data_IF_985711455513
#
_entry.id   IF_985711455513
#
_cell.length_a   1.000
_cell.length_b   1.000
_cell.length_c   1.000
_cell.angle_alpha   90.00
_cell.angle_beta   90.00
_cell.angle_gamma   90.00
#
_symmetry.space_group_name_H-M   'P 1'
#
loop_
_entity.id
_entity.type
_entity.pdbx_description
1 polymer ?
#
# COMPACT_ATOMS: atom_id res chain seq x y z
N UNK A 1 -8.87 -6.17 -15.39
CA UNK A 1 -10.29 -5.54 -15.36
C UNK A 1 -9.94 -3.73 -15.02
N UNK A 2 -8.95 -3.45 -14.33
CA UNK A 2 -8.32 -2.10 -14.11
C UNK A 2 -8.10 -1.78 -15.41
N UNK A 3 -7.08 -2.36 -16.41
CA UNK A 3 -6.83 -1.55 -17.74
C UNK A 3 -7.71 -1.43 -18.45
N UNK A 4 -8.96 -2.11 -18.54
CA UNK A 4 -9.84 -1.75 -19.24
C UNK A 4 -10.71 -0.59 -18.67
N UNK A 5 -10.50 0.14 -17.42
CA UNK A 5 -11.43 1.27 -17.11
C UNK A 5 -10.56 2.37 -17.62
N UNK A 6 -8.92 2.28 -17.71
CA UNK A 6 -8.58 3.57 -17.40
C UNK A 6 -7.27 3.57 -18.77
N UNK A 7 -7.48 2.76 -20.08
CA UNK A 7 -6.73 2.79 -21.21
C UNK A 7 -5.68 2.58 -21.02
N UNK A 8 -4.85 2.67 -22.13
CA UNK A 8 -3.11 2.57 -22.75
C UNK A 8 -2.40 3.75 -21.63
N UNK A 9 -3.41 4.63 -20.94
CA UNK A 9 -2.58 5.63 -20.34
C UNK A 9 -1.66 5.24 -18.56
N UNK A 10 -2.15 4.40 -18.46
CA UNK A 10 -1.10 3.48 -17.15
C UNK A 10 0.43 2.86 -17.59
N UNK A 11 0.85 3.01 -17.49
CA UNK A 11 1.71 1.80 -17.73
C UNK A 11 2.34 1.25 -16.30
N UNK A 12 2.81 -0.21 -16.57
CA UNK A 12 3.20 -0.92 -15.80
C UNK A 12 4.43 -1.28 -15.29
N UNK A 13 5.23 -1.58 -14.56
CA UNK A 13 6.53 -1.93 -14.46
C UNK A 13 6.32 -2.69 -12.97
N UNK A 14 6.81 -4.59 -13.22
CA UNK A 14 7.13 -5.00 -12.36
C UNK A 14 8.40 -6.28 -12.12
N UNK A 15 8.85 -5.53 -10.79
CA UNK A 15 10.37 -6.35 -10.57
C UNK A 15 10.28 -7.22 -9.67
N UNK A 16 10.74 -8.56 -9.74
CA UNK A 16 10.86 -9.58 -8.73
C UNK A 16 11.72 -10.36 -8.65
N UNK A 17 12.48 -10.09 -7.54
CA UNK A 17 13.57 -11.64 -7.35
C UNK A 17 12.95 -12.61 -7.58
N UNK A 18 13.91 -13.82 -8.00
CA UNK A 18 14.16 -14.83 -8.05
C UNK A 18 13.78 -15.65 -6.82
N UNK A 19 14.08 -15.59 -5.91
CA UNK A 19 13.93 -15.41 -4.20
C UNK A 19 12.56 -15.17 -3.73
N UNK A 20 11.96 -14.23 -4.68
CA UNK A 20 10.53 -14.03 -4.12
C UNK A 20 9.64 -14.67 -4.49
N UNK A 21 9.93 -15.15 -6.13
CA UNK A 21 8.79 -15.68 -6.86
C UNK A 21 8.50 -17.46 -6.07
N UNK A 22 9.26 -17.80 -5.34
CA UNK A 22 9.32 -18.99 -4.54
C UNK A 22 8.60 -18.90 -3.30
N UNK A 23 8.60 -17.97 -2.94
CA UNK A 23 7.86 -17.89 -1.27
C UNK A 23 6.27 -17.48 -1.75
N UNK A 24 5.38 -18.02 -0.64
CA UNK A 24 3.99 -17.74 -0.89
C UNK A 24 3.57 -16.63 -0.12
N UNK A 25 3.55 -15.30 -0.91
CA UNK A 25 3.04 -14.05 -0.65
C UNK A 25 1.42 -13.96 -0.74
N UNK A 26 0.91 -13.64 0.44
CA UNK A 26 -0.93 -13.48 0.44
C UNK A 26 -1.35 -12.19 -1.07
N UNK A 27 -1.55 -12.63 -1.91
CA UNK A 27 -2.30 -11.99 -2.91
C UNK A 27 -2.69 -10.57 -2.62
N UNK A 28 -3.61 -10.69 -1.32
CA UNK A 28 -4.63 -9.52 -0.87
C UNK A 28 -3.53 -8.55 -0.35
N UNK A 29 -2.47 -8.47 -0.37
CA UNK A 29 -1.80 -7.10 0.23
C UNK A 29 -1.39 -6.57 -1.08
N UNK A 30 -0.78 -6.83 -2.55
CA UNK A 30 -0.55 -6.51 -3.46
C UNK A 30 -1.47 -5.78 -4.00
N UNK A 31 -2.42 -6.76 -4.32
CA UNK A 31 -3.42 -5.98 -5.36
C UNK A 31 -3.99 -4.49 -4.42
N UNK A 32 -4.49 -4.59 -3.05
CA UNK A 32 -4.98 -3.34 -3.02
C UNK A 32 -3.68 -2.13 -2.97
N UNK A 33 -2.98 -2.50 -2.74
CA UNK A 33 -1.52 -1.39 -3.00
C UNK A 33 -1.64 -0.81 -4.28
N UNK A 34 -1.52 -1.62 -5.12
CA UNK A 34 -1.67 -1.60 -6.86
C UNK A 34 -3.43 -0.23 -7.06
N UNK A 35 -4.44 -0.80 -6.45
CA UNK A 35 -5.64 -0.65 -6.79
C UNK A 35 -5.66 1.07 -6.38
N UNK A 36 -4.96 1.11 -4.85
CA UNK A 36 -4.74 2.41 -3.77
C UNK A 36 -3.90 3.78 -5.17
N UNK A 37 -2.66 2.68 -5.79
CA UNK A 37 -1.90 3.63 -6.42
C UNK A 37 -2.77 4.56 -7.98
N UNK A 38 -3.96 3.09 -8.60
CA UNK A 38 -4.50 3.58 -9.62
C UNK A 38 -5.61 4.75 -9.00
N UNK A 39 -5.84 4.62 -7.78
CA UNK A 39 -7.72 5.21 -7.66
C UNK A 39 -7.11 6.54 -6.95
N UNK A 40 -6.21 6.90 -6.31
CA UNK A 40 -5.51 7.96 -5.72
C UNK A 40 -4.85 8.52 -6.24
N UNK A 41 -3.85 7.73 -6.97
CA UNK A 41 -2.45 8.48 -7.71
C UNK A 41 -2.74 8.79 -8.48
N UNK A 42 -3.42 8.16 -9.74
CA UNK A 42 -2.88 8.38 -11.06
C UNK A 42 -4.40 8.66 -11.47
N UNK A 43 -5.94 8.25 -10.99
CA UNK A 43 -7.11 8.60 -11.92
C UNK A 43 -7.51 10.09 -11.95
N UNK A 44 -6.82 10.87 -11.50
CA UNK A 44 -7.19 12.34 -11.61
C UNK A 44 -5.93 12.52 -13.04
N UNK A 45 -5.24 11.96 -13.47
CA UNK A 45 -3.99 11.99 -14.20
C UNK A 45 -4.84 12.60 -15.72
N UNK A 46 -4.75 13.18 -16.32
CA UNK A 46 -5.06 13.14 -18.11
C UNK A 46 -3.90 12.91 -18.81
N UNK A 47 -2.82 12.48 -18.37
CA UNK A 47 -1.31 12.22 -18.98
C UNK A 47 -0.99 10.62 -18.72
N UNK A 48 -2.36 10.38 -17.55
CA UNK A 48 -1.77 8.88 -17.40
C UNK A 48 -0.70 8.51 -16.46
N UNK A 49 0.19 7.46 -16.01
CA UNK A 49 1.04 7.49 -15.02
C UNK A 49 1.85 6.20 -15.39
N UNK A 50 2.84 6.15 -14.24
CA UNK A 50 3.45 4.99 -13.95
C UNK A 50 3.08 4.21 -12.83
N UNK A 51 2.74 2.92 -12.72
CA UNK A 51 3.15 2.05 -11.46
C UNK A 51 4.20 1.26 -11.49
N UNK A 52 5.38 1.66 -10.39
CA UNK A 52 5.75 0.60 -10.44
C UNK A 52 5.93 -0.40 -9.37
N UNK A 53 5.98 -1.84 -9.42
CA UNK A 53 5.83 -2.92 -8.16
C UNK A 53 7.59 -3.19 -8.07
N UNK A 54 7.79 -3.63 -6.76
CA UNK A 54 8.88 -4.26 -6.77
C UNK A 54 8.67 -5.48 -5.46
N UNK A 55 9.66 -6.41 -5.73
CA UNK A 55 9.15 -7.31 -4.71
C UNK A 55 11.05 -8.20 -4.35
N UNK A 56 11.53 -8.17 -3.44
CA UNK A 56 12.62 -8.26 -3.15
C UNK A 56 12.76 -9.24 -1.59
N UNK A 57 13.49 -10.15 -1.49
CA UNK A 57 14.41 -10.64 0.18
C UNK A 57 15.24 -9.98 0.59
N UNK A 58 15.28 -9.74 1.79
CA UNK A 58 16.26 -9.20 2.61
C UNK A 58 16.47 -9.69 4.11
N UNK A 59 17.34 -10.72 4.04
CA UNK A 59 17.60 -11.93 5.17
C UNK A 59 16.25 -12.04 5.26
N UNK A 60 15.66 -12.23 6.78
CA UNK A 60 14.22 -13.19 6.72
C UNK A 60 13.27 -12.33 6.19
N UNK A 61 13.30 -11.31 5.58
CA UNK A 61 12.12 -10.40 5.22
C UNK A 61 11.92 -10.45 4.29
N UNK A 62 10.95 -10.56 3.65
CA UNK A 62 10.17 -10.16 2.65
C UNK A 62 9.64 -8.45 2.27
N UNK A 63 9.71 -7.70 1.15
CA UNK A 63 9.60 -6.67 0.91
C UNK A 63 8.66 -6.54 -0.32
N UNK A 64 7.61 -5.43 0.04
CA UNK A 64 6.82 -5.41 -1.01
C UNK A 64 6.82 -4.08 -1.53
N UNK A 65 7.07 -3.39 -2.52
CA UNK A 65 6.63 -1.77 -2.80
C UNK A 65 5.67 -1.57 -3.84
N UNK A 66 4.78 -1.07 -3.80
CA UNK A 66 4.02 0.14 -5.35
C UNK A 66 4.36 1.31 -5.09
N UNK A 67 4.71 1.98 -6.15
CA UNK A 67 5.04 3.13 -6.48
C UNK A 67 4.54 3.58 -7.75
N UNK A 68 3.84 4.76 -7.47
CA UNK A 68 3.16 5.72 -8.94
C UNK A 68 3.70 6.69 -8.93
N UNK A 69 3.58 7.56 -9.84
CA UNK A 69 3.99 8.98 -10.44
C UNK A 69 2.58 9.91 -10.09
N UNK A 70 2.06 9.28 -9.33
CA UNK A 70 0.64 10.36 -9.49
C UNK A 70 0.50 11.85 -8.59
N UNK A 71 -0.77 12.26 -8.30
CA UNK A 71 -0.34 13.16 -7.40
C UNK A 71 -0.04 13.45 -6.23
N UNK A 72 0.35 12.65 -5.49
CA UNK A 72 0.68 12.65 -4.09
C UNK A 72 -0.09 12.90 -3.20
N UNK A 73 0.21 13.29 -1.48
CA UNK A 73 -0.26 13.13 -0.80
C UNK A 73 0.26 14.54 0.33
N UNK A 74 -0.43 15.31 0.24
CA UNK A 74 -0.27 16.53 1.15
C UNK A 74 0.15 16.45 2.15
N UNK A 75 1.29 17.03 2.74
CA UNK A 75 1.73 16.74 4.18
C UNK A 75 1.12 16.66 5.18
N UNK A 76 0.18 17.06 5.70
CA UNK A 76 -0.51 17.27 7.16
C UNK A 76 -1.31 15.45 6.20
N UNK A 77 -2.35 15.18 5.35
CA UNK A 77 -2.52 14.17 5.05
C UNK A 77 -1.71 13.21 5.27
N UNK A 78 -0.58 13.22 4.87
CA UNK A 78 0.38 12.29 4.88
C UNK A 78 0.65 12.02 6.29
N UNK A 79 1.06 13.04 7.38
CA UNK A 79 1.47 12.89 8.64
C UNK A 79 0.45 11.84 9.23
N UNK A 80 -1.10 11.71 8.91
CA UNK A 80 -2.05 11.68 9.67
C UNK A 80 -2.43 10.15 9.20
N UNK A 81 -1.87 9.62 7.79
CA UNK A 81 -1.77 8.30 7.55
C UNK A 81 -0.89 7.64 8.16
N UNK A 82 0.27 8.18 8.84
CA UNK A 82 1.44 7.61 9.21
C UNK A 82 1.35 7.37 10.76
N UNK A 83 0.86 8.21 10.97
CA UNK A 83 0.14 7.83 12.66
C UNK A 83 -0.63 7.02 12.69
N UNK A 84 -1.70 6.83 11.61
CA UNK A 84 -2.64 5.60 11.57
C UNK A 84 -2.19 4.56 11.40
N UNK A 85 -0.96 4.26 10.74
CA UNK A 85 -0.12 3.22 10.32
C UNK A 85 0.97 2.22 11.42
N UNK A 86 1.32 3.45 12.17
CA UNK A 86 2.20 3.49 13.11
C UNK A 86 1.27 2.88 14.23
N UNK A 87 0.22 3.40 14.71
CA UNK A 87 -0.66 3.08 15.83
C UNK A 87 -1.43 1.75 15.66
N UNK A 88 -1.21 1.30 14.00
CA UNK A 88 -1.67 -0.38 14.18
C UNK A 88 -0.73 -1.17 14.54
N UNK A 89 0.65 -0.96 13.78
CA UNK A 89 1.70 -1.55 14.03
C UNK A 89 2.27 -1.59 15.32
N UNK A 90 2.45 -0.65 16.55
CA UNK A 90 3.07 -0.57 18.16
C UNK A 90 1.67 -0.86 19.12
N UNK A 91 0.44 -1.31 18.58
CA UNK A 91 -0.71 -1.87 19.87
C UNK A 91 -0.20 -3.10 19.55
N UNK A 92 -0.26 -3.44 21.32
CA UNK A 92 0.29 -4.90 21.52
C UNK A 92 -0.99 -5.56 21.10
N UNK A 93 -2.24 -4.97 20.97
CA UNK A 93 -3.76 -5.80 21.08
C UNK A 93 -4.39 -5.75 19.80
N UNK A 94 -4.92 -7.04 19.20
CA UNK A 94 -5.73 -7.25 18.02
C UNK A 94 -7.00 -6.85 18.69
N UNK A 95 -7.44 -5.30 18.64
CA UNK A 95 -8.21 -4.51 19.10
C UNK A 95 -9.23 -4.97 17.67
N UNK A 96 -9.92 -6.03 17.68
CA UNK A 96 -11.22 -6.06 16.77
C UNK A 96 -11.58 -4.83 16.70
N UNK A 97 -11.53 -3.20 16.59
CA UNK A 97 -12.55 -1.93 16.64
C UNK A 97 -13.32 -2.02 15.41
N UNK A 98 -14.30 -2.62 15.82
CA UNK A 98 -15.66 -1.81 14.59
C UNK A 98 -15.70 -0.20 14.60
N UNK A 99 -14.94 -0.38 15.84
CA UNK A 99 -15.28 1.50 15.18
C UNK A 99 -15.05 2.00 13.74
N UNK A 100 -14.15 1.49 13.20
CA UNK A 100 -13.82 2.03 12.05
C UNK A 100 -15.08 2.07 10.66
N UNK A 101 -16.17 1.43 11.08
CA UNK A 101 -17.39 1.43 10.43
C UNK A 101 -18.09 2.82 10.52
N UNK A 102 -17.72 3.36 11.49
CA UNK A 102 -18.63 4.63 11.35
C UNK A 102 -17.90 5.87 10.39
N UNK A 103 -16.63 5.70 9.58
CA UNK A 103 -16.48 6.64 8.61
C UNK A 103 -16.71 6.43 7.58
N UNK A 104 -17.26 5.35 7.52
CA UNK A 104 -18.43 5.26 6.03
C UNK A 104 -19.38 6.13 5.38
N UNK A 105 -19.02 7.10 5.97
CA UNK A 105 -19.86 8.49 5.43
C UNK A 105 -19.29 8.90 4.30
N UNK A 106 -19.35 8.76 2.91
CA UNK A 106 -18.93 9.36 2.08
C UNK A 106 -17.60 10.08 1.45
N UNK A 107 -16.60 9.82 1.99
CA UNK A 107 -14.96 9.89 1.67
C UNK A 107 -14.41 8.77 1.24
N UNK A 108 -14.03 8.61 0.11
CA UNK A 108 -13.07 7.51 -0.13
C UNK A 108 -11.93 7.91 0.30
N UNK A 109 -11.40 8.21 1.53
CA UNK A 109 -10.32 8.25 2.13
C UNK A 109 -8.81 7.32 1.75
N UNK A 110 -8.06 7.29 1.60
CA UNK A 110 -6.88 7.04 1.35
C UNK A 110 -6.52 6.36 2.27
N UNK A 111 -6.55 6.97 3.42
CA UNK A 111 -5.53 6.61 4.44
C UNK A 111 -6.64 5.20 5.61
N UNK A 112 -8.23 5.18 5.35
CA UNK A 112 -8.83 4.22 5.57
C UNK A 112 -8.28 2.81 4.87
N UNK A 113 -8.11 2.65 3.89
CA UNK A 113 -7.67 1.54 2.53
C UNK A 113 -6.17 1.54 3.28
N UNK A 114 -5.36 2.12 3.55
CA UNK A 114 -4.09 1.36 3.76
C UNK A 114 -4.03 1.07 5.50
N UNK A 115 -4.82 1.68 6.10
CA UNK A 115 -4.83 1.19 7.29
C UNK A 115 -5.37 -0.34 7.55
N UNK A 116 -6.63 -0.19 6.56
CA UNK A 116 -7.08 -1.72 6.69
C UNK A 116 -6.09 -3.29 5.77
N UNK A 117 -5.04 -2.35 4.85
CA UNK A 117 -3.78 -3.11 4.56
C UNK A 117 -3.50 -3.60 5.49
N UNK A 118 -2.62 -2.58 6.61
CA UNK A 118 -1.51 -2.64 7.83
C UNK A 118 -2.19 -3.53 8.66
N UNK A 119 -3.40 -3.53 9.26
CA UNK A 119 -4.28 -4.43 10.05
C UNK A 119 -4.09 -6.10 9.40
N UNK A 120 -4.10 -6.12 8.21
CA UNK A 120 -4.24 -7.02 7.79
C UNK A 120 -2.77 -7.74 8.00
N UNK A 121 -1.91 -7.05 7.69
CA UNK A 121 -0.77 -7.61 7.41
C UNK A 121 0.25 -7.77 8.90
N UNK A 122 -0.42 -6.82 9.73
CA UNK A 122 0.29 -7.12 11.17
C UNK A 122 -0.77 -8.43 11.49
N UNK A 123 -1.87 -8.77 11.24
CA UNK A 123 -2.52 -9.93 11.74
C UNK A 123 -2.16 -11.15 11.02
N UNK A 124 -1.16 -11.21 9.75
CA UNK A 124 -0.45 -12.24 9.68
C UNK A 124 0.70 -12.74 10.13
N UNK A 125 1.60 -11.52 10.44
CA UNK A 125 3.27 -11.50 10.52
C UNK A 125 3.63 -10.62 11.73
N UNK A 126 3.63 -11.20 13.05
CA UNK A 126 3.91 -10.44 14.16
C UNK A 126 5.07 -9.53 14.24
N UNK A 127 5.61 -9.72 13.02
CA UNK A 127 7.20 -8.67 13.00
C UNK A 127 6.79 -8.14 11.33
N UNK A 128 6.16 -7.39 11.07
CA UNK A 128 5.76 -6.48 9.86
C UNK A 128 6.12 -5.03 10.31
N UNK A 129 5.70 -4.23 8.96
CA UNK A 129 5.20 -3.00 8.91
C UNK A 129 5.10 -2.49 7.68
N UNK A 130 4.46 -1.15 7.46
CA UNK A 130 4.32 -0.50 6.51
C UNK A 130 5.11 1.02 6.79
N UNK A 131 5.48 1.62 5.22
CA UNK A 131 5.83 2.56 5.41
C UNK A 131 5.28 3.58 4.10
N UNK A 132 5.01 4.84 4.11
CA UNK A 132 4.65 5.25 2.92
C UNK A 132 5.41 6.68 3.40
N UNK A 133 5.67 7.08 1.63
CA UNK A 133 6.87 7.94 1.35
C UNK A 133 5.95 8.61 0.00
N UNK A 134 5.66 10.02 0.50
CA UNK A 134 4.85 10.94 -0.63
C UNK A 134 5.27 12.62 -0.25
N UNK A 135 4.97 13.03 -1.80
CA UNK A 135 4.86 14.44 -1.42
C UNK A 135 4.41 14.95 -3.14
N UNK A 136 3.19 16.10 -2.43
CA UNK A 136 2.65 16.48 -3.49
C UNK A 136 3.19 16.37 -4.63
N UNK A 137 2.67 16.26 -5.83
CA UNK A 137 3.22 16.37 -7.59
C UNK A 137 4.25 15.24 -8.11
N UNK A 138 5.02 14.54 -7.07
CA UNK A 138 5.69 13.47 -6.62
C UNK A 138 5.24 12.34 -7.21
N UNK A 139 4.04 12.15 -6.85
CA UNK A 139 3.25 10.94 -6.65
C UNK A 139 3.93 9.78 -5.10
N UNK A 140 3.58 8.46 -5.23
CA UNK A 140 3.42 8.01 -3.64
C UNK A 140 3.96 6.38 -3.52
N UNK A 141 4.84 6.19 -2.35
CA UNK A 141 5.60 5.00 -2.73
C UNK A 141 4.80 4.43 -1.29
N UNK A 142 4.77 3.33 -1.60
CA UNK A 142 3.89 2.65 -0.08
C UNK A 142 4.53 1.47 -0.01
N UNK A 143 5.33 0.74 0.84
CA UNK A 143 6.34 -0.43 1.07
C UNK A 143 5.87 -0.90 1.95
N UNK A 144 5.56 -2.14 2.11
CA UNK A 144 5.19 -3.23 2.75
C UNK A 144 6.45 -4.05 3.23
N UNK A 145 6.88 -4.55 4.52
CA UNK A 145 7.40 -5.93 5.22
C UNK A 145 7.33 -6.45 5.59
N UNK A 146 7.51 -8.13 6.30
CA UNK A 146 7.18 -8.95 6.88
C UNK A 146 8.30 -10.09 6.93
N UNK A 147 8.12 -10.39 8.18
CA UNK A 147 9.60 -11.74 8.50
C UNK A 147 9.01 -13.01 7.96
N UNK A 148 10.05 -13.57 6.81
CA UNK A 148 8.99 -14.70 6.59
C UNK A 148 10.30 -15.90 6.81
N UNK A 149 10.89 -15.38 7.69
CA UNK A 149 11.82 -16.86 8.81
C UNK A 149 10.85 -17.88 9.66
N UNK A 150 11.00 -18.56 9.56
CA UNK A 150 10.55 -19.83 10.35
C UNK A 150 11.32 -19.82 11.95
#
# INVERSE_FOLDING_TARGET
LQQMRFGQRIKYICNATDECLEELVPSFVLQPLVENAIIHGLSNSSEGGLIYVRCWKKNEYMYMSVADTGLGIEHERLMKIRSTIDGVFDSDEFENNNELQDLKSNQKTVGVGLGNIAQRVKGMYDDSGMKVYSHQGCGTIIQVYFNIGK
#
